data_IF_193453561873
#
_entry.id   IF_193453561873
#
_cell.length_a   1.000
_cell.length_b   1.000
_cell.length_c   1.000
_cell.angle_alpha   90.00
_cell.angle_beta   90.00
_cell.angle_gamma   90.00
#
_symmetry.space_group_name_H-M   'P 1'
#
loop_
_entity.id
_entity.type
_entity.pdbx_description
1 polymer ?
#
# COMPACT_ATOMS: atom_id res chain seq x y z
N UNK A 1 30.22 -21.51 10.15
CA UNK A 1 30.08 -20.32 8.76
C UNK A 1 29.27 -20.80 7.60
N UNK A 2 29.00 -21.87 7.07
CA UNK A 2 28.12 -22.24 6.03
C UNK A 2 26.70 -22.30 6.22
N UNK A 3 26.63 -22.89 6.95
CA UNK A 3 24.94 -22.84 7.74
C UNK A 3 24.13 -22.01 8.16
N UNK A 4 25.04 -20.57 8.21
CA UNK A 4 24.47 -19.32 8.82
C UNK A 4 24.19 -18.65 7.24
N UNK A 5 24.51 -18.98 6.45
CA UNK A 5 24.33 -18.00 4.88
C UNK A 5 23.06 -19.10 4.30
N UNK A 6 22.36 -20.32 4.17
CA UNK A 6 21.68 -20.63 3.74
C UNK A 6 20.31 -20.07 4.60
N UNK A 7 20.38 -19.72 5.60
CA UNK A 7 18.93 -19.54 6.66
C UNK A 7 18.79 -18.20 6.22
N UNK A 8 19.67 -17.23 5.34
CA UNK A 8 19.70 -15.62 5.25
C UNK A 8 19.09 -16.14 3.81
N UNK A 9 19.04 -16.50 3.09
CA UNK A 9 18.57 -16.20 1.53
C UNK A 9 17.43 -16.38 1.31
N UNK A 10 16.90 -17.60 2.22
CA UNK A 10 15.64 -17.89 2.32
C UNK A 10 14.71 -17.53 2.38
N UNK A 11 14.64 -16.52 3.89
CA UNK A 11 14.27 -15.58 4.20
C UNK A 11 14.08 -14.23 3.46
N UNK A 12 15.41 -14.14 2.96
CA UNK A 12 15.14 -12.37 1.89
C UNK A 12 13.94 -13.03 0.86
N UNK A 13 14.26 -14.26 0.44
CA UNK A 13 13.44 -14.76 -1.42
C UNK A 13 11.80 -14.88 -0.45
N UNK A 14 11.61 -15.44 0.28
CA UNK A 14 10.44 -15.15 1.11
C UNK A 14 9.46 -13.31 1.53
N UNK A 15 10.64 -12.76 1.90
CA UNK A 15 10.23 -11.47 1.98
C UNK A 15 9.36 -10.50 0.16
N UNK A 16 10.61 -10.84 -0.27
CA UNK A 16 10.25 -10.26 -1.66
C UNK A 16 9.04 -11.27 -2.13
N UNK A 17 8.77 -12.46 -1.80
CA UNK A 17 7.65 -13.04 -3.05
C UNK A 17 5.98 -12.29 -2.04
N UNK A 18 6.16 -12.08 -0.61
CA UNK A 18 5.55 -11.24 -0.04
C UNK A 18 4.75 -9.74 -0.57
N UNK A 19 6.07 -8.91 -0.54
CA UNK A 19 5.47 -8.11 -1.24
C UNK A 19 5.77 -7.34 -2.58
N UNK A 20 6.15 -8.57 -3.83
CA UNK A 20 5.36 -8.76 -4.87
C UNK A 20 4.03 -9.13 -4.81
N UNK A 21 3.66 -10.22 -3.88
CA UNK A 21 2.09 -10.46 -3.54
C UNK A 21 1.10 -9.38 -3.39
N UNK A 22 1.30 -8.60 -2.03
CA UNK A 22 0.49 -7.85 -1.84
C UNK A 22 0.98 -6.45 -2.82
N UNK A 23 1.70 -6.30 -3.38
CA UNK A 23 1.84 -4.53 -4.11
C UNK A 23 1.04 -5.35 -5.33
N UNK A 24 0.91 -6.61 -5.90
CA UNK A 24 0.47 -6.79 -7.41
C UNK A 24 -1.16 -7.09 -6.95
N UNK A 25 -1.65 -7.19 -6.00
CA UNK A 25 -3.11 -6.98 -6.13
C UNK A 25 -3.09 -5.47 -5.48
N UNK A 26 -2.86 -4.81 -4.53
CA UNK A 26 -3.38 -3.51 -4.10
C UNK A 26 -2.47 -2.27 -5.27
N UNK A 27 -1.89 -2.11 -6.38
CA UNK A 27 -1.96 -1.87 -7.58
C UNK A 27 -2.91 -1.76 -8.63
N UNK A 28 -3.93 -2.56 -9.05
CA UNK A 28 -4.77 -2.33 -9.96
C UNK A 28 -5.40 -2.06 -9.25
N UNK A 29 -6.17 -2.97 -7.58
CA UNK A 29 -7.04 -2.27 -6.75
C UNK A 29 -7.01 -0.76 -6.33
N UNK A 30 -5.80 -0.16 -6.19
CA UNK A 30 -5.48 1.53 -5.93
C UNK A 30 -6.17 2.24 -7.62
N UNK A 31 -5.25 1.42 -8.37
CA UNK A 31 -5.55 2.08 -9.72
C UNK A 31 -7.09 2.12 -10.37
N UNK A 32 -8.04 1.12 -9.78
CA UNK A 32 -9.14 1.20 -10.23
C UNK A 32 -9.75 2.73 -9.54
N UNK A 33 -9.98 2.36 -8.35
CA UNK A 33 -9.92 3.23 -7.29
C UNK A 33 -9.99 4.67 -7.22
N UNK A 34 -8.91 5.12 -7.80
CA UNK A 34 -8.05 6.37 -7.97
C UNK A 34 -8.87 6.87 -9.96
N UNK A 35 -9.05 5.77 -10.49
CA UNK A 35 -9.57 6.47 -11.99
C UNK A 35 -11.29 6.34 -11.37
N UNK A 36 -11.79 6.08 -10.63
CA UNK A 36 -12.87 6.09 -10.26
C UNK A 36 -13.61 7.65 -9.68
N UNK A 37 -12.50 8.07 -8.51
CA UNK A 37 -12.54 9.20 -7.90
C UNK A 37 -12.54 10.52 -8.98
N UNK A 38 -11.49 9.85 -10.02
CA UNK A 38 -11.43 10.93 -11.04
C UNK A 38 -12.12 11.13 -12.25
N UNK A 39 -12.76 9.99 -12.56
CA UNK A 39 -14.19 9.83 -13.22
C UNK A 39 -15.04 10.92 -12.29
N UNK A 40 -15.26 11.12 -11.54
CA UNK A 40 -16.85 11.16 -10.21
C UNK A 40 -16.25 12.83 -10.87
N UNK A 41 -14.87 13.27 -10.16
CA UNK A 41 -14.31 14.41 -10.41
C UNK A 41 -14.48 15.31 -11.57
N UNK A 42 -14.30 14.67 -12.82
CA UNK A 42 -14.27 15.62 -13.73
C UNK A 42 -15.64 14.95 -14.77
N UNK A 43 -16.48 13.83 -14.57
CA UNK A 43 -17.99 13.66 -15.35
C UNK A 43 -19.40 14.18 -14.42
N UNK A 44 -19.36 13.87 -13.24
CA UNK A 44 -20.14 13.57 -11.82
C UNK A 44 -20.09 15.45 -12.02
N UNK A 45 -19.68 15.82 -11.74
CA UNK A 45 -19.31 17.53 -11.37
C UNK A 45 -19.06 17.66 -9.79
N UNK A 46 -18.48 16.73 -9.00
CA UNK A 46 -18.32 16.52 -7.39
C UNK A 46 -17.32 16.70 -7.35
N UNK A 47 -17.34 18.20 -6.73
CA UNK A 47 -16.27 19.33 -5.94
C UNK A 47 -14.84 17.38 -5.70
N UNK A 48 -14.02 18.22 -4.94
CA UNK A 48 -12.18 17.87 -5.31
C UNK A 48 -12.52 16.48 -4.21
N UNK A 49 -12.46 15.34 -4.28
CA UNK A 49 -12.29 14.11 -3.81
C UNK A 49 -11.13 13.85 -3.46
N UNK A 50 -11.21 13.31 -1.97
CA UNK A 50 -9.87 13.07 -1.33
C UNK A 50 -9.25 11.49 -1.57
N UNK A 51 -10.07 10.53 -1.96
CA UNK A 51 -10.14 9.83 -2.89
C UNK A 51 -8.90 9.92 -3.76
N UNK A 52 -8.92 11.29 -4.73
CA UNK A 52 -7.55 10.87 -5.86
C UNK A 52 -6.48 11.05 -5.26
N UNK A 53 -6.51 12.02 -4.16
CA UNK A 53 -4.76 11.95 -3.85
C UNK A 53 -4.40 10.53 -3.04
N UNK A 54 -5.03 10.07 -2.38
CA UNK A 54 -5.28 9.14 -1.44
C UNK A 54 -4.87 7.62 -2.47
N UNK A 55 -5.59 7.45 -3.06
CA UNK A 55 -5.30 6.24 -4.28
C UNK A 55 -4.04 6.59 -5.16
N UNK A 56 -4.35 7.78 -4.84
CA UNK A 56 -2.97 7.89 -6.33
C UNK A 56 -1.52 7.55 -5.49
N UNK A 57 -1.39 7.72 -3.90
CA UNK A 57 -0.37 7.45 -3.30
C UNK A 57 -0.16 6.25 -3.02
N UNK A 58 -1.17 5.40 -2.59
CA UNK A 58 -1.40 4.32 -2.23
C UNK A 58 -1.03 3.15 -3.66
N UNK A 59 -1.61 3.71 -4.83
CA UNK A 59 -0.99 3.21 -5.80
C UNK A 59 0.18 3.03 -6.28
N UNK A 60 0.88 4.50 -6.20
CA UNK A 60 1.95 4.63 -6.34
C UNK A 60 3.31 4.19 -5.35
N UNK A 61 2.70 4.36 -4.25
CA UNK A 61 3.32 3.33 -3.34
C UNK A 61 3.84 1.62 -3.61
N UNK A 62 2.24 0.72 -4.30
CA UNK A 62 2.50 -0.27 -4.50
C UNK A 62 3.37 -0.69 -5.22
N UNK A 63 3.39 0.38 -6.71
CA UNK A 63 4.37 0.26 -8.01
C UNK A 63 5.88 0.14 -7.77
N UNK A 64 6.37 1.67 -6.75
CA UNK A 64 7.83 1.72 -6.17
C UNK A 64 8.05 -0.12 -4.87
N UNK A 65 7.03 -0.63 -5.12
CA UNK A 65 7.29 -1.79 -3.89
C UNK A 65 7.42 -3.17 -4.94
N UNK A 66 6.96 -3.29 -5.94
CA UNK A 66 7.02 -3.86 -7.31
C UNK A 66 8.64 -3.38 -7.73
N UNK A 67 9.11 -2.22 -8.18
CA UNK A 67 10.23 -1.75 -8.53
C UNK A 67 11.53 -2.73 -7.60
N UNK A 68 11.20 -2.34 -6.56
CA UNK A 68 11.98 -2.08 -5.49
C UNK A 68 12.22 -4.01 -5.35
N UNK A 69 11.70 -5.06 -5.56
CA UNK A 69 11.33 -6.41 -5.48
C UNK A 69 12.14 -6.69 -7.37
N UNK A 70 12.50 -6.24 -8.10
CA UNK A 70 12.88 -6.10 -9.48
C UNK A 70 14.33 -5.67 -9.37
N UNK A 71 14.31 -4.17 -8.59
CA UNK A 71 15.72 -3.56 -8.55
C UNK A 71 15.77 -4.03 -7.24
N UNK A 72 16.40 -4.49 -6.78
CA UNK A 72 16.93 -5.04 -5.14
C UNK A 72 18.14 -4.30 -4.62
N UNK A 73 19.45 -3.27 -5.81
CA UNK A 73 20.35 -2.86 -5.13
C UNK A 73 19.99 -1.06 -4.99
N UNK A 74 18.89 -1.11 -5.64
CA UNK A 74 18.34 0.58 -5.37
C UNK A 74 17.27 0.78 -4.03
N UNK A 75 18.17 0.76 -3.03
CA UNK A 75 17.67 1.40 -1.64
C UNK A 75 16.74 2.20 -1.98
N UNK A 76 16.40 3.38 -2.78
CA UNK A 76 15.95 4.78 -2.72
C UNK A 76 14.14 4.15 -2.64
N UNK A 77 14.17 2.87 -3.83
CA UNK A 77 12.74 2.23 -4.33
C UNK A 77 12.36 1.34 -2.72
N UNK A 78 13.22 0.97 -1.74
CA UNK A 78 12.37 0.52 -0.43
C UNK A 78 12.37 1.79 0.47
N UNK A 79 12.90 2.48 0.17
CA UNK A 79 12.43 4.02 1.17
C UNK A 79 11.24 4.27 0.65
N UNK A 80 10.97 4.59 -0.51
CA UNK A 80 9.69 5.34 -1.35
C UNK A 80 8.61 4.41 -1.25
N UNK A 81 8.78 2.70 -1.63
CA UNK A 81 7.74 1.89 -1.13
C UNK A 81 7.39 2.30 0.36
N UNK A 82 8.36 1.82 1.32
CA UNK A 82 8.09 1.65 2.83
C UNK A 82 7.09 3.18 3.20
N UNK A 83 7.61 4.24 2.79
CA UNK A 83 6.96 5.46 2.88
C UNK A 83 5.84 5.71 2.27
N UNK A 84 5.75 5.51 1.39
CA UNK A 84 4.60 5.98 -0.18
C UNK A 84 3.49 4.66 0.39
N UNK A 85 3.62 3.84 0.14
CA UNK A 85 2.66 2.68 0.47
C UNK A 85 2.18 2.76 1.62
N UNK A 86 2.89 2.61 2.72
CA UNK A 86 2.75 2.81 4.05
C UNK A 86 1.28 3.80 4.50
N UNK A 87 2.14 5.07 4.10
CA UNK A 87 1.52 6.19 4.45
C UNK A 87 0.53 6.01 3.37
N UNK A 88 -0.21 5.85 2.19
CA UNK A 88 -0.70 5.62 1.03
C UNK A 88 -1.67 5.16 1.51
N UNK A 89 -1.50 3.83 2.09
CA UNK A 89 -2.45 2.60 2.33
C UNK A 89 -3.26 3.41 3.85
N UNK A 90 -2.82 3.98 4.32
CA UNK A 90 -3.19 4.63 6.11
C UNK A 90 -4.00 5.75 5.70
N UNK A 91 -3.75 6.71 4.84
CA UNK A 91 -4.10 7.54 4.27
C UNK A 91 -5.43 7.22 3.75
N UNK A 92 -5.79 6.36 2.59
CA UNK A 92 -7.13 5.90 2.21
C UNK A 92 -8.01 5.30 3.26
N UNK A 93 -7.23 4.64 4.23
CA UNK A 93 -7.67 3.91 5.41
C UNK A 93 -8.44 4.85 6.24
N UNK A 94 -7.98 6.38 6.48
CA UNK A 94 -8.56 7.34 7.48
C UNK A 94 -9.56 8.41 6.50
N UNK A 95 -9.16 8.50 5.42
CA UNK A 95 -10.62 9.30 4.53
C UNK A 95 -11.57 8.06 4.53
N UNK A 96 -11.64 6.58 4.36
CA UNK A 96 -12.94 5.98 4.35
C UNK A 96 -13.42 6.48 6.08
N UNK A 97 -12.81 6.09 7.48
CA UNK A 97 -12.95 6.29 8.51
C UNK A 97 -13.65 7.84 8.62
N UNK A 98 -13.67 8.93 7.57
CA UNK A 98 -14.13 10.37 7.63
C UNK A 98 -15.48 10.01 6.90
N UNK A 99 -15.42 9.15 5.98
CA UNK A 99 -16.91 9.09 4.96
C UNK A 99 -17.44 8.45 5.56
N UNK A 100 -17.21 7.21 6.70
CA UNK A 100 -18.29 6.76 7.71
C UNK A 100 -18.94 7.49 8.83
N UNK A 101 -18.29 8.57 9.24
CA UNK A 101 -18.71 9.57 9.91
C UNK A 101 -19.57 10.28 9.62
N UNK A 102 -18.76 10.90 8.27
CA UNK A 102 -19.72 11.93 7.37
C UNK A 102 -21.38 11.45 7.02
N UNK A 103 -21.48 10.67 6.55
CA UNK A 103 -22.40 10.04 5.65
C UNK A 103 -23.59 9.06 6.26
N UNK A 104 -25.17 9.63 6.80
CA UNK A 104 -25.16 8.37 7.54
C UNK A 104 -26.79 7.41 6.64
N UNK A 105 -25.90 7.08 5.91
CA UNK A 105 -26.21 5.91 5.39
C UNK A 105 -25.81 4.72 5.27
N UNK A 106 -26.56 4.10 5.72
CA UNK A 106 -26.11 2.39 6.48
C UNK A 106 -25.52 1.72 4.87
N UNK A 107 -25.95 1.57 3.73
CA UNK A 107 -25.34 0.78 3.12
C UNK A 107 -23.57 1.11 2.57
N UNK A 108 -23.36 2.99 2.61
CA UNK A 108 -22.36 3.47 2.16
C UNK A 108 -20.92 3.26 3.39
N UNK A 109 -22.12 3.58 4.63
CA UNK A 109 -21.17 3.29 5.77
C UNK A 109 -20.05 1.78 6.14
N UNK A 110 -21.08 0.93 6.14
CA UNK A 110 -20.95 -0.16 5.57
C UNK A 110 -19.78 -0.54 4.59
N UNK A 111 -19.99 -0.06 3.50
CA UNK A 111 -18.61 0.08 2.48
C UNK A 111 -17.55 0.50 2.61
N UNK A 112 -17.85 1.96 3.56
CA UNK A 112 -16.57 2.67 4.33
C UNK A 112 -16.26 1.97 5.36
N UNK A 113 -16.34 1.19 6.12
CA UNK A 113 -15.77 0.18 7.21
C UNK A 113 -15.14 -0.87 6.62
N UNK A 114 -15.49 -1.64 5.30
CA UNK A 114 -15.01 -2.53 5.37
C UNK A 114 -13.58 -2.02 4.29
N UNK A 115 -14.12 -1.12 3.65
CA UNK A 115 -12.54 -0.72 3.25
C UNK A 115 -11.66 -0.02 3.87
N UNK A 116 -12.14 0.46 4.85
CA UNK A 116 -10.53 1.14 5.85
C UNK A 116 -10.31 0.19 6.62
N UNK A 117 -10.86 -1.00 6.65
CA UNK A 117 -9.96 -2.04 7.92
C UNK A 117 -9.07 -2.59 6.62
N UNK A 118 -9.85 -3.04 5.04
CA UNK A 118 -9.04 -3.28 3.70
C UNK A 118 -7.42 -2.45 4.26
N UNK A 119 -8.20 -1.31 4.13
CA UNK A 119 -6.41 -0.42 3.80
C UNK A 119 -5.61 -0.21 4.89
N UNK A 120 -6.41 -0.77 6.23
CA UNK A 120 -5.43 -0.50 7.32
C UNK A 120 -4.93 -1.80 7.44
N UNK A 121 -4.97 -3.05 7.31
CA UNK A 121 -4.89 -4.61 7.28
C UNK A 121 -3.49 -4.04 6.15
N UNK A 122 -3.53 -3.42 4.92
CA UNK A 122 -2.79 -3.81 4.05
C UNK A 122 -1.72 -2.48 4.41
N UNK A 123 -1.64 -1.28 5.28
CA UNK A 123 -0.69 -0.69 5.58
C UNK A 123 -0.08 -1.31 6.92
N UNK A 124 -0.40 -1.72 7.93
CA UNK A 124 0.47 -2.78 9.18
C UNK A 124 0.94 -3.80 8.50
N UNK A 125 0.73 -4.82 7.79
CA UNK A 125 1.02 -5.96 6.74
C UNK A 125 2.65 -5.28 6.11
N UNK A 126 2.00 -4.73 5.22
CA UNK A 126 2.90 -3.68 4.28
C UNK A 126 4.27 -3.27 5.11
N UNK A 127 3.85 -2.61 6.35
CA UNK A 127 4.94 -1.97 7.68
C UNK A 127 5.72 -3.02 8.22
N UNK A 128 5.12 -4.17 8.32
CA UNK A 128 5.86 -5.76 9.39
C UNK A 128 6.49 -5.84 7.98
N UNK A 129 6.54 -6.77 7.21
CA UNK A 129 7.32 -6.77 5.88
C UNK A 129 8.44 -5.86 5.22
N UNK A 130 7.88 -4.31 5.02
CA UNK A 130 8.68 -3.47 4.91
C UNK A 130 9.90 -2.84 5.98
N UNK A 131 9.76 -3.16 6.84
CA UNK A 131 10.48 -2.85 8.39
C UNK A 131 11.47 -4.48 8.32
N UNK A 132 10.88 -5.33 8.02
CA UNK A 132 11.69 -6.34 8.23
C UNK A 132 13.10 -6.54 6.98
N UNK A 133 12.28 -6.14 5.98
CA UNK A 133 12.99 -6.00 4.98
C UNK A 133 14.23 -4.89 5.28
N UNK A 134 14.22 -4.18 5.85
CA UNK A 134 15.14 -2.82 6.09
C UNK A 134 16.04 -2.85 7.06
N UNK A 135 15.94 -4.33 8.34
CA UNK A 135 16.37 -4.18 8.79
C UNK A 135 17.55 -5.93 8.87
N UNK A 136 17.42 -6.62 7.66
CA UNK A 136 18.17 -7.60 7.25
C UNK A 136 19.31 -6.55 6.47
N UNK A 137 19.02 -5.56 5.91
CA UNK A 137 19.81 -4.72 5.00
C UNK A 137 21.03 -3.88 6.13
N UNK A 138 20.59 -4.00 6.98
CA UNK A 138 21.71 -3.21 8.40
C UNK A 138 22.79 -4.74 8.59
N UNK A 139 22.56 -5.66 8.35
CA UNK A 139 23.36 -6.81 8.50
C UNK A 139 24.74 -7.37 7.84
N UNK A 140 25.45 -6.90 8.59
CA UNK A 140 27.12 -6.94 7.96
C UNK A 140 27.30 -8.55 6.99
#
# INVERSE_FOLDING_TARGET
>A
IFFRMGCCTTKMASIRSDVMQYCAVNLPVGAFFWLWALKNMTLGGIPFDLGIVSFAVATLGAGAGLVSVMQPEARVWRTVHYFVYVGGCGFVSANYVLGLVMVHKLGFQVYCALAALYWLASAVYGHQKASAWRLEEQLP
#
